data_IF_657219610706
#
_entry.id   IF_657219610706
#
_cell.length_a   1.000
_cell.length_b   1.000
_cell.length_c   1.000
_cell.angle_alpha   90.00
_cell.angle_beta   90.00
_cell.angle_gamma   90.00
#
_symmetry.space_group_name_H-M   'P 1'
#
loop_
_entity.id
_entity.type
_entity.pdbx_description
1 polymer ?
#
# COMPACT_ATOMS: atom_id res chain seq x y z
N UNK A 1 -1.70 -37.01 -32.11
CA UNK A 1 -2.25 -36.79 -30.30
C UNK A 1 -1.81 -35.48 -29.70
N UNK A 2 -0.76 -34.92 -30.21
CA UNK A 2 -0.57 -33.80 -29.10
C UNK A 2 -1.22 -32.25 -29.59
N UNK A 3 -1.87 -32.05 -30.75
CA UNK A 3 -2.76 -30.82 -30.85
C UNK A 3 -3.65 -30.73 -29.78
N UNK A 4 -4.54 -31.82 -29.67
CA UNK A 4 -5.83 -32.05 -28.34
C UNK A 4 -5.22 -31.53 -26.89
N UNK A 5 -3.66 -32.13 -26.57
CA UNK A 5 -3.06 -32.03 -25.48
C UNK A 5 -2.89 -30.76 -25.23
N UNK A 6 -2.36 -29.86 -26.56
CA UNK A 6 -2.02 -28.65 -26.52
C UNK A 6 -2.99 -27.52 -26.07
N UNK A 7 -4.42 -28.02 -26.63
CA UNK A 7 -5.37 -26.80 -26.57
C UNK A 7 -5.84 -26.81 -25.60
N UNK A 8 -6.10 -28.64 -24.54
CA UNK A 8 -6.78 -28.68 -23.24
C UNK A 8 -5.42 -27.97 -22.55
N UNK A 9 -4.26 -28.15 -22.57
CA UNK A 9 -3.32 -27.67 -21.76
C UNK A 9 -3.47 -25.49 -21.49
N UNK A 10 -3.90 -24.93 -22.97
CA UNK A 10 -4.10 -23.38 -22.51
C UNK A 10 -5.36 -23.36 -21.93
N UNK A 11 -6.32 -24.20 -22.35
CA UNK A 11 -7.47 -23.94 -21.98
C UNK A 11 -7.20 -23.92 -20.38
N UNK A 12 -6.99 -25.01 -19.77
CA UNK A 12 -6.39 -25.23 -18.24
C UNK A 12 -5.79 -23.86 -17.61
N UNK A 13 -4.44 -23.44 -18.38
CA UNK A 13 -3.85 -22.46 -18.22
C UNK A 13 -4.35 -20.95 -17.90
N UNK A 14 -5.01 -20.51 -19.26
CA UNK A 14 -5.82 -19.73 -19.37
C UNK A 14 -6.95 -19.53 -18.26
N UNK A 15 -8.03 -20.44 -17.73
CA UNK A 15 -9.31 -20.55 -16.99
C UNK A 15 -8.70 -20.45 -15.78
N UNK A 16 -7.79 -21.15 -15.40
CA UNK A 16 -7.58 -21.98 -13.76
C UNK A 16 -5.99 -20.58 -13.28
N UNK A 17 -4.94 -21.47 -14.04
CA UNK A 17 -3.62 -21.01 -13.57
C UNK A 17 -3.29 -18.98 -13.63
N UNK A 18 -3.78 -18.51 -14.98
CA UNK A 18 -3.73 -17.18 -15.17
C UNK A 18 -4.45 -16.37 -14.20
N UNK A 19 -5.98 -16.95 -13.63
CA UNK A 19 -6.45 -16.08 -12.91
C UNK A 19 -5.98 -16.40 -11.72
N UNK A 20 -5.53 -17.68 -11.06
CA UNK A 20 -5.00 -17.38 -9.62
C UNK A 20 -3.83 -16.91 -9.95
N UNK A 21 -3.05 -16.78 -10.86
CA UNK A 21 -1.72 -15.65 -10.79
C UNK A 21 -1.60 -14.53 -10.32
N UNK A 22 -2.65 -13.81 -11.71
CA UNK A 22 -3.34 -12.52 -11.32
C UNK A 22 -4.11 -12.28 -9.85
N UNK A 23 -4.36 -12.68 -8.61
CA UNK A 23 -5.16 -12.70 -8.01
C UNK A 23 -4.28 -12.69 -7.34
N UNK A 24 -2.74 -13.61 -7.03
CA UNK A 24 -2.02 -13.46 -6.34
C UNK A 24 -0.86 -12.24 -5.92
N UNK A 25 -0.59 -12.03 -7.12
CA UNK A 25 0.24 -10.90 -7.99
C UNK A 25 -0.56 -9.63 -6.91
N UNK A 26 -1.69 -9.28 -7.25
CA UNK A 26 -2.59 -8.25 -6.78
C UNK A 26 -2.48 -8.14 -5.04
N UNK A 27 -2.94 -9.59 -4.59
CA UNK A 27 -2.31 -9.67 -3.08
C UNK A 27 -1.30 -9.37 -2.77
N UNK A 28 -0.25 -9.64 -3.56
CA UNK A 28 1.15 -9.25 -3.04
C UNK A 28 1.28 -7.95 -3.25
N UNK A 29 0.68 -7.03 -4.01
CA UNK A 29 1.28 -5.37 -3.96
C UNK A 29 0.72 -5.06 -3.09
N UNK A 30 -0.77 -5.08 -3.08
CA UNK A 30 -1.39 -4.93 -1.84
C UNK A 30 -0.72 -4.64 -0.56
N UNK A 31 -0.27 -6.29 -0.20
CA UNK A 31 0.92 -6.33 1.16
C UNK A 31 2.05 -5.68 1.46
N UNK A 32 2.66 -5.43 -0.25
CA UNK A 32 3.68 -4.66 -0.29
C UNK A 32 3.40 -3.06 -0.39
N UNK A 33 2.55 -2.66 -0.71
CA UNK A 33 2.00 -1.20 -0.72
C UNK A 33 1.65 -0.79 1.37
N UNK A 34 0.94 -2.02 1.76
CA UNK A 34 0.72 -1.62 3.00
C UNK A 34 1.98 -1.57 4.11
N UNK A 35 2.56 -2.96 4.27
CA UNK A 35 3.52 -2.81 4.55
C UNK A 35 5.01 -1.81 4.34
N UNK A 36 5.16 -0.96 3.10
CA UNK A 36 5.80 0.32 3.12
C UNK A 36 4.76 1.35 3.35
N UNK A 37 3.70 1.64 3.41
CA UNK A 37 2.90 2.60 4.19
C UNK A 37 3.15 2.32 5.96
N UNK A 38 2.97 0.83 6.52
CA UNK A 38 3.42 1.10 7.94
C UNK A 38 5.13 1.28 8.26
N UNK A 39 5.95 0.73 7.21
CA UNK A 39 7.16 1.17 7.75
C UNK A 39 7.80 2.87 7.70
N UNK A 40 6.76 3.88 6.76
CA UNK A 40 6.85 4.90 6.52
C UNK A 40 6.40 5.70 7.79
N UNK A 41 4.87 5.18 8.17
CA UNK A 41 4.57 5.70 9.13
C UNK A 41 5.61 5.61 10.78
N UNK A 42 6.16 4.26 10.71
CA UNK A 42 7.07 4.03 11.71
C UNK A 42 8.60 4.77 11.87
N UNK A 43 8.99 4.87 10.47
CA UNK A 43 9.79 6.09 10.59
C UNK A 43 9.90 7.32 11.43
N UNK A 44 8.72 8.17 10.12
CA UNK A 44 8.14 9.14 10.52
C UNK A 44 7.84 9.31 11.98
N UNK A 45 7.09 8.59 12.53
CA UNK A 45 6.72 9.00 14.22
C UNK A 45 7.92 8.85 15.14
N UNK A 46 9.47 7.84 15.02
CA UNK A 46 10.49 7.80 15.16
C UNK A 46 11.20 9.13 15.43
N UNK A 47 10.97 9.69 14.18
CA UNK A 47 11.78 11.03 13.82
C UNK A 47 11.34 11.99 14.70
N UNK A 48 10.10 12.08 14.86
CA UNK A 48 9.11 12.86 15.50
C UNK A 48 9.28 12.92 16.85
N UNK A 49 9.86 11.58 17.76
CA UNK A 49 9.90 11.39 19.00
C UNK A 49 11.25 11.99 19.32
N UNK A 50 12.37 10.99 18.29
CA UNK A 50 13.71 11.81 18.78
C UNK A 50 14.23 13.05 18.64
N UNK A 51 13.58 14.03 17.42
CA UNK A 51 13.23 15.47 17.55
C UNK A 51 12.88 16.21 18.77
N UNK A 52 11.68 15.74 19.40
CA UNK A 52 10.98 16.33 20.41
C UNK A 52 11.94 15.85 21.88
N UNK A 53 12.58 14.44 21.95
CA UNK A 53 13.57 14.24 23.24
C UNK A 53 14.56 15.37 22.86
N UNK A 54 15.68 15.26 21.97
CA UNK A 54 16.55 16.35 21.35
C UNK A 54 16.48 17.85 21.95
N UNK A 55 14.97 18.21 21.48
CA UNK A 55 14.46 19.52 21.64
C UNK A 55 14.22 19.80 23.28
N UNK A 56 13.91 18.84 23.78
CA UNK A 56 13.82 19.17 25.40
C UNK A 56 14.73 18.52 26.12
N UNK A 57 16.09 18.19 25.77
CA UNK A 57 17.28 17.60 26.19
C UNK A 57 18.21 19.32 26.23
N UNK A 58 17.92 20.29 24.97
CA UNK A 58 18.28 21.23 24.87
C UNK A 58 18.00 22.77 25.90
N UNK A 59 17.05 22.26 26.18
CA UNK A 59 16.64 23.29 27.83
C UNK A 59 17.45 23.26 28.48
N UNK A 60 18.11 24.35 28.88
CA UNK A 60 18.98 25.18 29.86
C UNK A 60 18.70 26.31 30.54
N UNK A 61 17.26 27.21 29.85
CA UNK A 61 17.12 28.77 30.32
C UNK A 61 15.28 28.73 30.12
N UNK A 62 15.04 29.94 30.15
CA UNK A 62 13.58 30.02 30.01
C UNK A 62 13.47 30.32 28.04
N UNK A 63 14.14 30.74 27.76
CA UNK A 63 14.22 31.20 26.06
C UNK A 63 14.16 30.13 25.82
N UNK A 64 15.23 28.81 25.94
CA UNK A 64 14.76 27.40 25.48
C UNK A 64 13.79 26.78 25.81
N UNK A 65 13.54 27.02 26.85
CA UNK A 65 11.98 25.94 26.83
C UNK A 65 10.82 26.90 26.60
N UNK A 66 10.66 28.03 25.90
CA UNK A 66 9.53 28.51 25.16
C UNK A 66 10.09 28.47 23.94
N UNK A 67 11.50 28.02 23.37
CA UNK A 67 11.46 27.06 22.02
C UNK A 67 11.64 25.78 22.22
N UNK A 68 11.25 25.29 23.08
CA UNK A 68 10.82 23.74 22.91
C UNK A 68 9.53 23.51 23.24
N UNK A 69 8.63 24.76 23.75
CA UNK A 69 7.18 24.50 23.50
C UNK A 69 6.36 24.75 22.35
N UNK A 70 7.06 25.98 21.38
CA UNK A 70 7.27 25.96 19.72
C UNK A 70 7.47 25.24 19.17
N UNK A 71 8.46 24.55 19.05
CA UNK A 71 8.64 23.03 18.81
C UNK A 71 7.63 22.01 19.02
N UNK A 72 7.09 22.08 20.41
CA UNK A 72 6.27 21.03 20.70
C UNK A 72 4.53 20.84 20.17
N UNK A 73 4.17 22.43 19.71
CA UNK A 73 2.64 22.84 18.82
C UNK A 73 3.56 22.31 17.42
N UNK A 74 4.42 22.94 16.84
CA UNK A 74 4.65 22.45 15.45
C UNK A 74 4.47 20.89 15.50
N UNK A 75 5.29 20.00 15.82
CA UNK A 75 5.43 18.48 16.33
C UNK A 75 3.88 18.17 16.27
N UNK A 76 3.18 18.76 17.27
CA UNK A 76 1.39 18.29 17.12
C UNK A 76 0.79 18.61 16.09
N UNK A 77 0.92 19.79 14.95
CA UNK A 77 0.53 20.33 13.74
C UNK A 77 0.92 19.23 12.86
N UNK A 78 2.37 18.89 12.20
CA UNK A 78 3.06 17.75 11.47
C UNK A 78 2.64 16.15 12.08
N UNK A 79 2.00 16.30 13.05
CA UNK A 79 1.54 14.52 13.75
C UNK A 79 -0.35 14.75 13.34
N UNK A 80 -0.82 15.72 13.14
CA UNK A 80 -2.02 15.85 12.46
C UNK A 80 -2.62 15.62 11.43
N UNK A 81 -0.89 16.34 10.76
CA UNK A 81 -1.11 16.47 9.06
C UNK A 81 -0.77 15.13 8.69
N UNK A 82 0.31 14.07 9.05
CA UNK A 82 0.80 13.04 8.90
C UNK A 82 -0.36 12.06 9.16
N UNK A 83 -1.11 11.96 10.74
CA UNK A 83 -1.86 10.92 10.60
C UNK A 83 -3.18 11.16 9.23
N UNK A 84 -3.86 11.90 9.14
CA UNK A 84 -4.34 12.15 7.84
C UNK A 84 -4.18 11.86 6.66
N UNK A 85 -2.82 12.05 5.96
CA UNK A 85 -1.95 11.17 5.01
C UNK A 85 -1.88 9.89 5.04
N UNK A 86 -1.71 9.52 5.95
CA UNK A 86 -1.60 8.24 6.56
C UNK A 86 -2.83 7.24 6.15
N UNK A 87 -3.81 7.88 6.69
CA UNK A 87 -5.66 7.42 6.34
C UNK A 87 -5.63 7.62 4.97
N UNK A 88 -5.22 8.45 4.38
CA UNK A 88 -5.45 8.81 2.99
C UNK A 88 -4.62 7.51 2.13
N UNK A 89 -3.20 7.61 2.83
CA UNK A 89 -2.67 6.41 1.77
C UNK A 89 -3.30 4.98 2.00
N UNK A 90 -3.16 4.86 2.91
CA UNK A 90 -4.27 2.94 3.75
C UNK A 90 -5.82 3.29 2.55
N UNK A 91 -6.55 4.20 2.55
CA UNK A 91 -7.75 4.25 2.01
C UNK A 91 -7.04 4.17 0.12
N UNK A 92 -6.36 5.01 0.19
CA UNK A 92 -5.65 4.61 -1.35
C UNK A 92 -5.58 3.08 -1.67
N UNK A 93 -4.60 2.35 -1.11
CA UNK A 93 -3.78 0.77 -1.10
C UNK A 93 -5.66 0.10 -1.44
N UNK A 94 -6.33 0.36 -0.32
CA UNK A 94 -7.40 -0.21 -0.64
C UNK A 94 -8.08 -0.21 -1.68
N UNK A 95 -8.97 1.26 -2.18
CA UNK A 95 -9.35 1.41 -3.61
C UNK A 95 -8.16 1.03 -4.45
N UNK A 96 -7.17 0.96 -4.63
CA UNK A 96 -6.73 0.20 -5.98
C UNK A 96 -6.24 -1.00 -6.03
N UNK A 97 -6.43 -2.13 -4.76
CA UNK A 97 -7.19 -3.15 -4.67
C UNK A 97 -8.25 -3.63 -4.81
N UNK A 98 -9.24 -2.99 -4.83
CA UNK A 98 -10.55 -3.34 -5.27
C UNK A 98 -10.85 -2.84 -6.60
N UNK A 99 -10.34 -2.27 -7.47
CA UNK A 99 -10.13 -1.28 -8.71
C UNK A 99 -9.38 -2.67 -9.18
N UNK A 100 -8.15 -2.94 -8.88
CA UNK A 100 -7.31 -3.80 -9.83
C UNK A 100 -8.13 -5.32 -9.84
N UNK A 101 -8.26 -5.61 -8.69
CA UNK A 101 -9.31 -7.00 -8.60
C UNK A 101 -10.83 -6.88 -9.46
N UNK A 102 -11.63 -5.79 -9.63
CA UNK A 102 -12.35 -6.07 -10.66
C UNK A 102 -12.21 -6.02 -12.13
N UNK A 103 -10.90 -4.95 -12.60
CA UNK A 103 -10.19 -5.08 -13.83
C UNK A 103 -9.71 -6.49 -14.20
N UNK A 104 -9.13 -6.98 -13.41
CA UNK A 104 -8.53 -8.69 -14.02
C UNK A 104 -9.40 -9.45 -13.78
N UNK A 105 -10.88 -9.31 -12.74
CA UNK A 105 -11.79 -10.25 -13.19
C UNK A 105 -12.43 -10.02 -14.35
N UNK A 106 -12.78 -8.79 -15.19
CA UNK A 106 -13.55 -8.40 -16.30
C UNK A 106 -12.25 -8.77 -17.04
N UNK A 107 -11.17 -8.60 -17.23
CA UNK A 107 -10.10 -8.76 -18.36
C UNK A 107 -10.40 -10.63 -18.39
N UNK A 108 -10.47 -11.79 -17.33
CA UNK A 108 -10.25 -12.92 -17.05
C UNK A 108 -11.47 -13.33 -17.87
N UNK A 109 -12.61 -12.67 -17.41
CA UNK A 109 -14.19 -12.60 -18.31
C UNK A 109 -13.83 -12.79 -19.97
N UNK A 110 -13.56 -11.45 -20.29
CA UNK A 110 -13.22 -11.05 -22.18
C UNK A 110 -12.36 -11.94 -22.57
N UNK A 111 -11.28 -12.45 -21.92
CA UNK A 111 -10.06 -13.46 -22.42
C UNK A 111 -11.46 -14.88 -22.66
N UNK A 112 -11.47 -15.44 -21.63
CA UNK A 112 -12.55 -16.48 -21.91
C UNK A 112 -13.61 -16.55 -22.54
N UNK A 113 -14.27 -15.65 -22.83
CA UNK A 113 -15.53 -15.27 -23.80
C UNK A 113 -15.05 -15.22 -25.72
N UNK A 114 -13.58 -14.59 -25.49
CA UNK A 114 -13.11 -14.17 -26.67
C UNK A 114 -12.25 -15.72 -27.45
N UNK A 115 -11.76 -16.39 -26.14
CA UNK A 115 -11.13 -17.93 -26.64
C UNK A 115 -12.11 -18.90 -27.29
N UNK A 116 -13.44 -18.96 -26.23
CA UNK A 116 -14.48 -19.30 -26.59
C UNK A 116 -15.38 -19.53 -27.81
N UNK A 117 -15.17 -18.07 -28.65
CA UNK A 117 -15.75 -17.93 -29.88
C UNK A 117 -14.61 -18.13 -30.86
N UNK A 118 -13.05 -18.73 -30.48
CA UNK A 118 -12.65 -19.51 -31.84
C UNK A 118 -12.43 -20.98 -31.39
#
# INVERSE_FOLDING_TARGET
MTKATDKTTQQFESAFVSPMRSYTLTALDYYDQLFSAQMDAFRAYSDMAISQARTWLDVKDADSFKKAMESQQKTASEFIERVKGDTEKVTSIGKSFAQDSQQHAEESTKNVVEKAKQ
#
